data_IF_944658164406
#
_entry.id   IF_944658164406
#
_cell.length_a   1.000
_cell.length_b   1.000
_cell.length_c   1.000
_cell.angle_alpha   90.00
_cell.angle_beta   90.00
_cell.angle_gamma   90.00
#
_symmetry.space_group_name_H-M   'P 1'
#
loop_
_entity.id
_entity.type
_entity.pdbx_description
1 polymer ?
#
# COMPACT_ATOMS: atom_id res chain seq x y z
N UNK A 1 -7.67 0.13 9.86
CA UNK A 1 -7.33 -0.48 8.24
C UNK A 1 -5.83 -0.16 8.60
N UNK A 2 -4.94 -1.35 7.78
CA UNK A 2 -3.67 -1.10 7.91
C UNK A 2 -3.09 -1.18 6.16
N UNK A 3 -2.97 -0.21 5.31
CA UNK A 3 -2.54 -0.08 3.88
C UNK A 3 -0.93 -0.55 4.03
N UNK A 4 -1.16 -1.51 2.98
CA UNK A 4 0.90 -1.34 2.11
C UNK A 4 0.69 -0.11 1.69
N UNK A 5 1.60 -0.29 0.40
CA UNK A 5 2.21 0.80 -0.45
C UNK A 5 0.44 1.36 -0.97
N UNK A 6 0.30 2.78 -0.86
CA UNK A 6 -0.94 3.51 -1.60
C UNK A 6 -0.37 4.50 -2.54
N UNK A 7 -0.96 4.59 -3.49
CA UNK A 7 -0.87 5.58 -4.67
C UNK A 7 -0.92 6.67 -4.56
N UNK A 8 -0.29 7.73 -3.69
CA UNK A 8 -1.04 9.08 -2.81
C UNK A 8 0.44 9.80 -3.87
N UNK A 9 0.32 11.14 -3.64
CA UNK A 9 1.51 12.29 -3.85
C UNK A 9 2.45 11.68 -2.57
N UNK A 10 2.06 11.76 -1.73
CA UNK A 10 3.03 11.54 -0.45
C UNK A 10 4.05 10.19 -0.75
N UNK A 11 3.62 8.93 -1.18
CA UNK A 11 4.22 7.83 -1.43
C UNK A 11 4.96 8.10 -2.74
N UNK A 12 4.62 8.38 -3.86
CA UNK A 12 4.76 9.30 -5.05
C UNK A 12 6.71 9.78 -4.48
N UNK A 13 6.65 11.18 -3.81
CA UNK A 13 7.11 11.61 -3.38
C UNK A 13 8.23 10.65 -2.58
N UNK A 14 7.87 9.88 -1.70
CA UNK A 14 8.96 9.04 -0.93
C UNK A 14 9.63 8.11 -1.73
N UNK A 15 8.96 7.89 -3.21
CA UNK A 15 9.98 6.87 -4.02
C UNK A 15 10.62 7.66 -4.64
N UNK A 16 10.52 8.53 -5.19
CA UNK A 16 11.40 9.82 -5.63
C UNK A 16 12.91 9.54 -4.94
N UNK A 17 12.87 10.43 -3.31
CA UNK A 17 13.56 10.87 -2.17
C UNK A 17 14.45 9.22 -2.47
N UNK A 18 13.72 7.86 -2.35
CA UNK A 18 14.85 6.96 -2.17
C UNK A 18 15.49 6.56 -2.96
N UNK A 19 14.79 6.49 -4.37
CA UNK A 19 15.88 6.49 -5.52
C UNK A 19 16.54 7.45 -6.35
N UNK A 20 16.10 8.86 -5.86
CA UNK A 20 17.56 9.54 -5.87
C UNK A 20 18.84 9.49 -4.61
N UNK A 21 18.45 8.68 -3.54
CA UNK A 21 19.35 8.58 -2.45
C UNK A 21 19.87 7.11 -2.33
N UNK A 22 20.03 6.37 -3.54
CA UNK A 22 20.80 4.96 -4.19
C UNK A 22 21.06 5.18 -5.16
N UNK A 23 20.76 6.74 -6.19
CA UNK A 23 21.17 7.23 -7.55
C UNK A 23 20.61 6.12 -8.86
N UNK A 24 19.13 5.36 -8.35
CA UNK A 24 18.69 4.86 -9.53
C UNK A 24 17.20 5.60 -9.94
N UNK A 25 16.46 5.18 -10.69
CA UNK A 25 15.14 5.80 -11.36
C UNK A 25 14.05 5.10 -10.14
N UNK A 26 12.99 6.44 -10.62
CA UNK A 26 11.68 5.67 -9.71
C UNK A 26 11.34 4.88 -10.16
N UNK A 27 11.45 4.26 -11.34
CA UNK A 27 10.80 3.45 -11.98
C UNK A 27 11.54 2.00 -11.76
N UNK A 28 12.81 2.07 -11.53
CA UNK A 28 13.55 0.65 -11.07
C UNK A 28 13.49 0.73 -9.35
N UNK A 29 12.89 1.61 -8.92
CA UNK A 29 13.12 1.47 -7.71
C UNK A 29 11.82 1.05 -7.18
N UNK A 30 10.72 1.42 -7.79
CA UNK A 30 9.22 1.06 -7.74
C UNK A 30 9.32 -0.71 -8.27
N UNK A 31 9.86 -0.85 -9.21
CA UNK A 31 9.68 -2.49 -9.76
C UNK A 31 10.37 -3.47 -8.62
N UNK A 32 11.87 -3.10 -7.88
CA UNK A 32 12.56 -3.53 -6.94
C UNK A 32 11.65 -3.85 -5.98
N UNK A 33 10.96 -2.43 -5.47
CA UNK A 33 10.14 -2.83 -4.29
C UNK A 33 8.93 -3.50 -4.30
N UNK A 34 8.24 -3.43 -5.55
CA UNK A 34 7.10 -4.28 -5.85
C UNK A 34 8.03 -5.74 -5.55
N UNK A 35 8.68 -5.85 -5.86
CA UNK A 35 9.48 -7.88 -5.66
C UNK A 35 8.90 -8.31 -4.43
N UNK A 36 8.99 -7.41 -3.81
CA UNK A 36 8.66 -8.29 -2.04
C UNK A 36 6.69 -8.55 -2.08
N UNK A 37 5.98 -7.27 -2.48
CA UNK A 37 4.66 -7.18 -2.13
C UNK A 37 4.19 -8.06 -3.53
N UNK A 38 3.33 -9.49 -2.98
CA UNK A 38 2.96 -10.59 -3.89
C UNK A 38 1.74 -9.92 -4.87
N UNK A 39 1.29 -9.04 -4.62
CA UNK A 39 0.25 -8.24 -5.73
C UNK A 39 0.88 -7.70 -6.87
N UNK A 40 1.97 -7.03 -6.71
CA UNK A 40 3.18 -6.69 -7.63
C UNK A 40 2.76 -5.03 -7.94
N UNK A 41 1.71 -4.55 -6.88
CA UNK A 41 0.84 -3.45 -7.12
C UNK A 41 1.22 -2.38 -5.98
N UNK A 42 0.75 -0.76 -6.38
CA UNK A 42 0.41 0.17 -5.05
C UNK A 42 -1.18 -0.11 -5.44
N UNK A 43 -1.65 -0.13 -4.05
CA UNK A 43 -2.94 -0.09 -3.78
C UNK A 43 -3.54 1.51 -4.13
N UNK A 44 -4.73 1.85 -5.25
CA UNK A 44 -5.10 2.91 -5.43
C UNK A 44 -6.08 3.50 -4.23
N UNK A 45 -5.76 4.75 -3.53
CA UNK A 45 -6.86 5.84 -2.69
C UNK A 45 -7.96 5.40 -2.39
N UNK A 46 -8.92 4.93 -3.52
CA UNK A 46 -10.02 4.78 -4.08
C UNK A 46 -10.35 3.03 -3.62
N UNK A 47 -9.15 2.32 -3.72
CA UNK A 47 -9.40 0.74 -3.10
C UNK A 47 -9.60 0.81 -1.46
N UNK A 48 -8.85 2.06 -0.37
CA UNK A 48 -9.11 1.71 0.63
C UNK A 48 -10.14 2.44 1.08
N UNK A 49 -10.53 3.79 0.30
CA UNK A 49 -11.95 4.04 0.52
C UNK A 49 -13.18 3.22 0.38
N UNK A 50 -13.52 2.13 -0.42
CA UNK A 50 -14.24 1.38 -0.46
C UNK A 50 -13.94 0.42 0.62
N UNK A 51 -12.89 -0.15 1.01
CA UNK A 51 -13.08 -0.92 2.35
C UNK A 51 -13.64 -0.15 3.74
N UNK A 52 -13.12 1.40 3.99
CA UNK A 52 -13.76 2.16 4.59
C UNK A 52 -14.99 2.19 4.81
N UNK A 53 -15.62 2.61 3.28
CA UNK A 53 -17.41 2.54 2.77
C UNK A 53 -18.14 1.12 2.96
N UNK A 54 -17.32 0.08 3.12
CA UNK A 54 -18.03 -1.31 3.53
C UNK A 54 -17.76 -1.32 4.81
N UNK A 55 -17.00 -1.38 6.04
CA UNK A 55 -17.08 -1.26 7.41
C UNK A 55 -18.00 -0.08 7.74
N UNK A 56 -17.92 0.53 7.26
CA UNK A 56 -19.20 2.05 7.86
C UNK A 56 -20.60 1.07 8.14
N UNK A 57 -21.04 0.24 7.01
CA UNK A 57 -22.14 -0.42 7.02
C UNK A 57 -21.82 -1.75 7.67
N UNK A 58 -21.24 -2.17 8.71
CA UNK A 58 -21.00 -3.45 9.50
C UNK A 58 -20.86 -2.64 10.78
N UNK A 59 -21.88 -4.03 11.47
CA UNK A 59 -22.57 -3.92 12.75
C UNK A 59 -21.79 -4.68 13.41
N UNK A 60 -20.98 -5.47 13.47
CA UNK A 60 -20.98 -6.64 13.77
C UNK A 60 -19.12 -6.86 14.28
N UNK A 61 -18.81 -6.13 13.46
CA UNK A 61 -16.75 -6.07 13.10
C UNK A 61 -16.35 -4.81 14.03
N UNK A 62 -15.50 -5.13 15.22
CA UNK A 62 -15.26 -4.54 16.14
C UNK A 62 -13.39 -4.91 16.89
N UNK A 63 -12.72 -3.59 17.28
CA UNK A 63 -11.66 -4.15 17.38
C UNK A 63 -10.52 -4.62 16.62
N UNK A 64 -10.42 -4.89 15.02
CA UNK A 64 -10.27 -5.53 14.58
C UNK A 64 -9.03 -4.48 13.31
N UNK A 65 -7.72 -5.31 13.36
CA UNK A 65 -7.23 -4.72 12.41
C UNK A 65 -7.25 -5.28 11.20
N UNK A 66 -7.37 -4.44 10.03
CA UNK A 66 -7.82 -5.45 8.75
C UNK A 66 -6.76 -4.75 7.85
N UNK A 67 -5.85 -5.55 7.19
CA UNK A 67 -4.71 -5.40 6.04
C UNK A 67 -5.15 -5.76 4.98
N UNK A 68 -5.02 -4.59 3.76
CA UNK A 68 -5.37 -4.25 2.90
C UNK A 68 -3.86 -3.83 2.30
N UNK A 69 -2.99 -4.60 2.56
CA UNK A 69 -1.49 -4.13 2.05
C UNK A 69 -1.09 -4.92 0.90
N UNK A 70 -1.82 -5.43 0.20
CA UNK A 70 -1.29 -6.04 -1.30
C UNK A 70 -0.93 -7.60 -1.42
N UNK A 71 -0.55 -7.88 0.22
CA UNK A 71 0.04 -8.96 0.41
C UNK A 71 1.86 -8.63 0.81
N UNK A 72 1.91 -7.37 0.92
CA UNK A 72 3.41 -6.47 1.94
C UNK A 72 3.79 -7.15 2.89
N UNK A 73 2.47 -7.84 3.95
CA UNK A 73 2.48 -8.53 5.20
C UNK A 73 1.79 -9.48 5.17
N UNK A 74 2.21 -11.10 5.62
CA UNK A 74 1.16 -11.88 5.61
C UNK A 74 1.94 -12.44 6.97
N UNK A 75 1.00 -13.08 7.44
CA UNK A 75 1.33 -14.14 9.00
C UNK A 75 1.12 -15.16 8.55
N UNK A 76 2.11 -16.20 8.88
CA UNK A 76 2.56 -17.55 8.69
C UNK A 76 1.92 -18.55 9.57
#
# INVERSE_FOLDING_TARGET
IAPGWVDTDMAQEGLQGIADGIGISKAEFFDMAMQSVPLKKMSQPQEIADLVSYLLKQQSITGQTIDINAGSVMNS
#
